data_IF_540508193490
#
_entry.id   IF_540508193490
#
_cell.length_a   1.000
_cell.length_b   1.000
_cell.length_c   1.000
_cell.angle_alpha   90.00
_cell.angle_beta   90.00
_cell.angle_gamma   90.00
#
_symmetry.space_group_name_H-M   'P 1'
#
loop_
_entity.id
_entity.type
_entity.pdbx_description
1 polymer ?
#
# COMPACT_ATOMS: atom_id res chain seq x y z
N UNK A 1 16.80 -3.47 -0.27
CA UNK A 1 15.12 -2.68 -0.02
C UNK A 1 15.20 -1.84 0.40
N UNK A 2 14.05 -0.98 0.54
CA UNK A 2 14.23 0.48 0.49
C UNK A 2 13.03 0.10 2.07
N UNK A 3 13.88 0.19 3.08
CA UNK A 3 13.05 -0.08 4.41
C UNK A 3 12.34 1.33 4.62
N UNK A 4 12.32 2.52 4.11
CA UNK A 4 11.28 3.76 4.35
C UNK A 4 9.84 2.93 3.53
N UNK A 5 10.10 2.96 2.51
CA UNK A 5 9.01 2.24 1.85
C UNK A 5 8.15 1.07 2.51
N UNK A 6 8.79 0.04 2.99
CA UNK A 6 8.09 -0.60 3.62
C UNK A 6 7.12 -0.36 4.81
N UNK A 7 8.36 0.44 5.80
CA UNK A 7 7.64 1.00 7.09
C UNK A 7 6.37 2.11 6.67
N UNK A 8 6.34 2.76 5.19
CA UNK A 8 5.24 3.40 5.48
C UNK A 8 3.85 2.91 4.69
N UNK A 9 4.37 1.52 3.94
CA UNK A 9 3.00 0.58 4.23
C UNK A 9 2.81 0.23 4.98
N UNK A 10 3.16 -0.44 5.72
CA UNK A 10 3.02 -0.97 7.53
C UNK A 10 2.05 0.03 8.01
N UNK A 11 2.40 1.34 8.10
CA UNK A 11 1.90 2.55 9.24
C UNK A 11 0.86 2.84 8.54
N UNK A 12 0.15 2.63 6.97
CA UNK A 12 -1.14 3.12 6.55
C UNK A 12 -2.48 2.63 7.24
N UNK A 13 -3.10 3.29 7.60
CA UNK A 13 -4.18 2.93 8.40
C UNK A 13 -5.18 2.45 7.75
N UNK A 14 -5.64 2.61 6.23
CA UNK A 14 -6.63 2.74 5.26
C UNK A 14 -6.92 1.45 5.13
N UNK A 15 -5.77 0.30 4.98
CA UNK A 15 -5.32 -0.89 4.00
C UNK A 15 -5.36 -1.97 5.46
N UNK A 16 -6.05 -2.97 5.25
CA UNK A 16 -6.21 -4.18 6.53
C UNK A 16 -4.84 -4.67 6.26
N UNK A 17 -4.55 -5.73 7.79
CA UNK A 17 -3.43 -5.83 7.53
C UNK A 17 -2.73 -7.29 6.57
N UNK A 18 -3.98 -7.87 6.15
CA UNK A 18 -3.63 -9.04 5.16
C UNK A 18 -2.87 -8.28 3.94
N UNK A 19 -4.21 -7.03 3.54
CA UNK A 19 -3.60 -6.60 2.49
C UNK A 19 -2.26 -6.12 1.97
N UNK A 20 -2.00 -5.19 3.39
CA UNK A 20 -0.61 -4.42 3.74
C UNK A 20 0.45 -5.93 3.49
N UNK A 21 0.50 -6.73 3.81
CA UNK A 21 1.16 -8.09 4.24
C UNK A 21 1.30 -8.72 2.67
N UNK A 22 0.61 -8.52 1.81
CA UNK A 22 0.37 -9.11 0.32
C UNK A 22 1.28 -8.23 -0.53
N UNK A 23 0.74 -6.59 -0.11
CA UNK A 23 1.77 -5.80 -1.37
C UNK A 23 3.07 -5.93 -0.46
N UNK A 24 3.79 -5.88 0.82
CA UNK A 24 4.75 -6.53 1.43
C UNK A 24 5.59 -7.51 0.82
N UNK A 25 4.95 -8.43 0.72
CA UNK A 25 5.22 -9.75 -0.11
C UNK A 25 5.88 -9.61 -1.35
N UNK A 26 5.15 -8.93 -1.94
CA UNK A 26 5.06 -8.75 -3.73
C UNK A 26 6.40 -7.58 -3.64
N UNK A 27 6.37 -6.72 -2.89
CA UNK A 27 7.73 -5.64 -3.16
C UNK A 27 8.55 -5.96 -2.85
N UNK A 28 9.01 -7.23 -1.26
CA UNK A 28 9.95 -7.75 -1.32
C UNK A 28 10.61 -9.32 -2.43
N UNK A 29 9.54 -9.93 -3.26
CA UNK A 29 9.79 -10.83 -4.53
C UNK A 29 9.96 -10.49 -5.33
N UNK A 30 9.44 -8.93 -5.80
CA UNK A 30 10.40 -8.26 -7.33
C UNK A 30 11.88 -8.04 -6.94
N UNK A 31 11.97 -8.31 -8.42
CA UNK A 31 13.16 -8.84 -8.82
C UNK A 31 13.95 -6.82 -9.57
N UNK A 32 13.04 -6.58 -10.26
CA UNK A 32 13.48 -5.02 -10.53
C UNK A 32 12.83 -3.79 -9.69
N UNK A 33 13.68 -2.92 -9.74
CA UNK A 33 13.34 -1.56 -9.36
C UNK A 33 12.39 -1.27 -9.81
N UNK A 34 11.74 -1.07 -10.85
CA UNK A 34 10.32 -0.77 -11.66
C UNK A 34 9.21 -1.42 -11.27
N UNK A 35 9.23 -3.16 -11.30
CA UNK A 35 8.40 -3.74 -9.89
C UNK A 35 8.05 -3.28 -9.14
N UNK A 36 9.26 -3.24 -8.31
CA UNK A 36 9.05 -2.56 -6.50
C UNK A 36 8.39 -0.91 -6.54
N UNK A 37 8.76 0.01 -7.64
CA UNK A 37 7.98 1.27 -8.01
C UNK A 37 6.43 1.09 -8.61
N UNK A 38 6.43 0.14 -9.44
CA UNK A 38 4.63 -0.13 -9.54
C UNK A 38 3.81 -0.78 -8.25
N UNK A 39 4.51 -1.70 -7.51
CA UNK A 39 3.56 -2.40 -6.42
C UNK A 39 3.52 -1.19 -5.25
N UNK A 40 4.79 -0.80 -5.28
CA UNK A 40 4.45 0.83 -4.07
C UNK A 40 3.33 1.63 -4.96
N UNK A 41 3.51 2.06 -5.94
CA UNK A 41 2.29 2.85 -6.70
C UNK A 41 0.68 2.31 -6.35
N UNK A 42 0.84 0.96 -7.13
CA UNK A 42 -0.66 0.34 -6.93
C UNK A 42 -1.20 0.36 -5.32
N UNK A 43 0.05 -0.03 -4.16
CA UNK A 43 -0.53 0.19 -2.77
C UNK A 43 -1.42 1.73 -2.28
N UNK A 44 -0.51 2.64 -2.74
CA UNK A 44 -0.85 3.92 -2.58
C UNK A 44 -1.97 3.89 -2.96
N UNK A 45 -2.61 3.90 -4.69
CA UNK A 45 -3.48 4.32 -5.21
C UNK A 45 -4.88 3.14 -4.33
N UNK A 46 -4.37 2.13 -4.06
CA UNK A 46 -6.07 1.76 -3.31
C UNK A 46 -5.72 1.87 -1.98
N UNK A 47 -5.01 2.40 -1.30
CA UNK A 47 -5.10 2.82 0.25
C UNK A 47 -5.74 4.34 -0.23
N UNK A 48 -5.43 5.44 -0.66
CA UNK A 48 -6.34 6.73 -1.65
C UNK A 48 -7.85 6.16 -1.86
N UNK A 49 -8.11 5.01 -2.46
CA UNK A 49 -9.56 4.79 -3.04
C UNK A 49 -10.46 4.25 -1.72
N UNK A 50 -9.89 3.47 -1.01
CA UNK A 50 -10.22 3.08 0.58
C UNK A 50 -10.53 4.65 1.97
N UNK A 51 -9.18 5.44 1.64
CA UNK A 51 -9.79 6.39 2.21
C UNK A 51 -10.87 7.31 2.10
N UNK A 52 -10.94 7.48 0.08
CA UNK A 52 -12.13 8.33 -0.22
C UNK A 52 -13.18 7.36 0.04
N UNK A 53 -13.83 5.83 0.51
CA UNK A 53 -14.61 5.22 0.83
C UNK A 53 -14.92 5.80 1.80
N UNK A 54 -13.94 5.67 2.98
CA UNK A 54 -14.22 5.89 4.36
C UNK A 54 -14.94 7.13 5.01
N UNK A 55 -14.57 8.09 4.31
CA UNK A 55 -15.13 9.57 3.89
C UNK A 55 -16.29 9.79 3.51
N UNK A 56 -16.65 8.99 2.37
CA UNK A 56 -17.94 9.68 1.81
C UNK A 56 -18.48 8.67 2.43
N UNK A 57 -18.25 7.96 3.07
CA UNK A 57 -19.60 6.35 3.62
C UNK A 57 -19.58 7.40 5.28
N UNK A 58 -19.05 8.52 5.83
CA UNK A 58 -18.86 9.05 7.33
C UNK A 58 -20.13 10.53 6.71
N UNK A 59 -20.22 11.44 5.30
CA UNK A 59 -20.68 11.96 5.01
C UNK A 59 -20.04 13.32 5.37
N UNK A 60 -19.27 13.18 5.50
CA UNK A 60 -18.15 14.54 5.53
C UNK A 60 -17.70 15.17 3.76
#
# INVERSE_FOLDING_TARGET
>A
MNIETINEMKKNKYMSPGRKERYITVYNTSKSELEKIMTYAKFMLEAKERENEIKDDKGI
#
